data_IF_961890873768
#
_entry.id   IF_961890873768
#
_cell.length_a   1.000
_cell.length_b   1.000
_cell.length_c   1.000
_cell.angle_alpha   90.00
_cell.angle_beta   90.00
_cell.angle_gamma   90.00
#
_symmetry.space_group_name_H-M   'P 1'
#
loop_
_entity.id
_entity.type
_entity.pdbx_description
1 polymer ?
#
# COMPACT_ATOMS: atom_id res chain seq x y z
N UNK A 1 -57.80 11.51 -57.63
CA UNK A 1 -57.12 11.62 -56.16
C UNK A 1 -56.30 10.23 -56.21
N UNK A 2 -55.32 10.23 -55.73
CA UNK A 2 -54.33 9.36 -56.29
C UNK A 2 -53.42 9.02 -55.09
N UNK A 3 -53.47 8.29 -54.05
CA UNK A 3 -52.92 8.12 -52.99
C UNK A 3 -51.55 7.96 -53.20
N UNK A 4 -50.66 9.37 -52.45
CA UNK A 4 -49.38 8.68 -52.35
C UNK A 4 -48.89 8.25 -50.84
N UNK A 5 -48.43 7.00 -51.29
CA UNK A 5 -47.78 6.04 -49.99
C UNK A 5 -46.10 6.60 -49.97
N UNK A 6 -45.73 7.73 -48.69
CA UNK A 6 -44.71 7.28 -48.42
C UNK A 6 -44.14 6.28 -47.89
N UNK A 7 -42.95 6.43 -47.90
CA UNK A 7 -41.80 4.94 -47.33
C UNK A 7 -41.66 4.94 -45.90
N UNK A 8 -42.09 4.14 -45.04
CA UNK A 8 -41.94 4.54 -43.21
C UNK A 8 -40.58 4.68 -43.24
N UNK A 9 -39.50 5.72 -42.73
CA UNK A 9 -38.00 5.84 -42.51
C UNK A 9 -38.05 4.23 -41.30
N UNK A 10 -37.32 3.15 -41.81
CA UNK A 10 -36.69 2.41 -40.52
C UNK A 10 -35.23 2.70 -40.36
N UNK A 11 -35.59 3.53 -39.25
CA UNK A 11 -34.32 3.92 -38.61
C UNK A 11 -33.29 2.51 -38.26
N UNK A 12 -32.53 2.61 -38.64
CA UNK A 12 -31.24 1.20 -38.45
C UNK A 12 -30.99 1.86 -36.77
N UNK A 13 -31.95 1.48 -35.85
CA UNK A 13 -31.44 0.58 -34.57
C UNK A 13 -29.89 0.78 -33.47
N UNK A 14 -29.89 1.74 -32.80
CA UNK A 14 -28.63 1.43 -31.79
C UNK A 14 -27.38 0.75 -32.07
N UNK A 15 -26.23 1.31 -32.71
CA UNK A 15 -25.03 1.08 -33.06
C UNK A 15 -24.84 0.05 -31.80
N UNK A 16 -25.34 -1.32 -31.05
CA UNK A 16 -24.36 -1.96 -30.22
C UNK A 16 -22.86 -1.89 -29.97
N UNK A 17 -22.78 -1.05 -29.67
CA UNK A 17 -20.80 -0.77 -29.22
C UNK A 17 -21.26 -2.08 -28.50
N UNK A 18 -19.89 -2.80 -28.50
CA UNK A 18 -19.43 -4.25 -28.49
C UNK A 18 -19.31 -3.94 -27.29
N UNK A 19 -19.60 -4.07 -25.55
CA UNK A 19 -18.58 -3.55 -24.45
C UNK A 19 -17.54 -4.05 -24.30
N UNK A 20 -16.36 -3.65 -25.02
CA UNK A 20 -14.82 -4.49 -24.73
C UNK A 20 -14.49 -4.93 -23.92
N UNK A 21 -14.30 -6.16 -24.12
CA UNK A 21 -13.96 -7.14 -23.34
C UNK A 21 -12.97 -6.39 -22.40
N UNK A 22 -12.61 -6.44 -21.10
CA UNK A 22 -11.67 -5.97 -20.07
C UNK A 22 -10.32 -6.14 -20.69
N UNK A 23 -9.59 -5.16 -20.74
CA UNK A 23 -8.38 -5.19 -21.49
C UNK A 23 -7.83 -5.71 -20.25
N UNK A 24 -6.86 -7.04 -20.54
CA UNK A 24 -6.31 -7.49 -19.24
C UNK A 24 -5.15 -6.47 -18.62
N UNK A 25 -5.29 -5.79 -17.69
CA UNK A 25 -4.44 -4.67 -17.08
C UNK A 25 -2.87 -5.50 -17.19
N UNK A 26 -1.60 -5.38 -18.08
CA UNK A 26 -0.98 -5.70 -17.72
C UNK A 26 -0.36 -5.59 -16.38
N UNK A 27 -0.34 -6.62 -15.80
CA UNK A 27 0.45 -6.75 -14.28
C UNK A 27 1.38 -6.83 -14.23
N UNK A 28 2.01 -5.61 -14.17
CA UNK A 28 3.43 -4.90 -13.97
C UNK A 28 4.29 -5.46 -13.14
N UNK A 29 5.63 -5.76 -13.17
CA UNK A 29 6.39 -5.87 -12.46
C UNK A 29 6.17 -5.00 -11.03
N UNK A 30 6.14 -6.18 -9.75
CA UNK A 30 6.35 -5.18 -8.34
C UNK A 30 7.81 -4.48 -8.41
N UNK A 31 8.90 -4.44 -8.99
CA UNK A 31 9.39 -3.41 -8.99
C UNK A 31 9.30 -1.76 -9.44
N UNK A 32 8.42 -2.18 -10.90
CA UNK A 32 7.56 -1.06 -12.14
C UNK A 32 6.83 0.04 -11.66
N UNK A 33 5.65 -1.11 -10.86
CA UNK A 33 5.19 -0.43 -9.60
C UNK A 33 5.48 -0.03 -8.63
N UNK A 34 6.20 0.07 -7.66
CA UNK A 34 7.00 0.64 -6.96
C UNK A 34 7.60 2.19 -7.47
N UNK A 35 8.04 2.06 -8.10
CA UNK A 35 9.13 3.56 -9.12
C UNK A 35 7.87 4.07 -9.14
N UNK A 36 6.89 4.23 -9.97
CA UNK A 36 5.29 4.56 -10.34
C UNK A 36 4.74 4.86 -8.78
N UNK A 37 4.79 4.56 -7.78
CA UNK A 37 3.93 4.87 -6.06
C UNK A 37 4.97 6.03 -6.19
N UNK A 38 6.19 5.91 -6.24
CA UNK A 38 6.68 7.16 -5.49
C UNK A 38 6.80 8.78 -6.37
N UNK A 39 7.13 8.22 -7.86
CA UNK A 39 6.66 9.56 -8.69
C UNK A 39 5.43 10.40 -8.28
N UNK A 40 3.96 9.24 -7.68
CA UNK A 40 2.53 9.96 -7.77
C UNK A 40 2.82 10.56 -6.09
N UNK A 41 3.73 10.14 -5.57
CA UNK A 41 4.23 10.63 -3.99
C UNK A 41 4.41 12.07 -4.48
N UNK A 42 6.07 12.19 -4.91
CA UNK A 42 6.71 13.46 -5.53
C UNK A 42 5.44 14.53 -5.88
N UNK A 43 4.85 14.07 -6.74
CA UNK A 43 4.09 14.72 -7.12
C UNK A 43 3.20 15.62 -6.67
N UNK A 44 3.09 15.32 -5.68
CA UNK A 44 2.12 16.02 -4.69
C UNK A 44 2.89 17.12 -4.24
N UNK A 45 3.88 17.32 -4.43
CA UNK A 45 4.64 18.56 -3.48
C UNK A 45 5.39 18.31 -1.90
N UNK A 46 4.30 17.21 -1.64
CA UNK A 46 4.90 16.77 -0.17
C UNK A 46 6.59 16.12 -0.01
N UNK A 47 6.97 16.28 1.28
CA UNK A 47 7.86 15.74 1.90
C UNK A 47 7.91 14.18 2.44
N UNK A 48 8.85 13.54 1.19
CA UNK A 48 8.75 12.11 1.09
C UNK A 48 10.02 11.99 1.94
N UNK A 49 9.94 10.56 3.01
CA UNK A 49 10.81 9.78 3.69
C UNK A 49 10.17 8.16 3.83
N UNK A 50 11.48 7.80 3.25
CA UNK A 50 11.13 6.40 3.56
C UNK A 50 12.48 5.78 4.18
N UNK A 51 11.57 5.60 5.40
CA UNK A 51 12.87 4.32 6.45
C UNK A 51 13.28 3.10 5.50
N UNK A 52 14.68 2.42 5.49
CA UNK A 52 14.52 0.71 5.28
C UNK A 52 13.75 0.21 5.87
N UNK A 53 13.42 -1.00 5.11
CA UNK A 53 12.19 -1.85 5.38
C UNK A 53 13.09 -3.23 6.47
N UNK A 54 11.85 -3.45 7.44
CA UNK A 54 12.72 -4.43 8.26
C UNK A 54 12.30 -5.82 7.73
N UNK A 55 12.95 -6.95 8.32
CA UNK A 55 12.51 -7.92 8.07
C UNK A 55 12.47 -9.33 9.60
N UNK A 56 11.49 -10.21 9.71
CA UNK A 56 11.42 -10.49 10.68
C UNK A 56 11.34 -12.10 10.59
N UNK A 57 12.26 -12.98 11.47
CA UNK A 57 11.83 -14.60 11.05
C UNK A 57 10.63 -14.55 12.31
N UNK A 58 10.52 -13.95 13.70
CA UNK A 58 9.92 -13.99 14.67
C UNK A 58 8.44 -13.52 14.81
N UNK A 59 8.79 -12.42 14.57
CA UNK A 59 8.12 -11.07 14.97
C UNK A 59 8.66 -10.30 16.09
N UNK A 60 9.77 -10.95 16.67
CA UNK A 60 10.45 -10.30 17.72
C UNK A 60 11.65 -9.54 17.64
N UNK A 61 12.48 -10.15 16.60
CA UNK A 61 13.26 -9.31 15.92
C UNK A 61 13.10 -8.64 14.67
N UNK A 62 13.60 -7.02 14.51
CA UNK A 62 13.41 -6.72 13.43
C UNK A 62 14.94 -6.37 12.69
N UNK A 63 15.42 -6.71 11.49
CA UNK A 63 16.46 -5.91 11.01
C UNK A 63 16.43 -5.64 9.71
N UNK A 64 17.64 -4.65 9.41
CA UNK A 64 16.90 -3.81 8.04
C UNK A 64 17.67 -4.72 6.57
N UNK A 65 18.24 -6.03 7.13
CA UNK A 65 19.06 -6.75 5.78
C UNK A 65 18.81 -8.32 6.64
N UNK A 66 18.18 -8.76 5.30
CA UNK A 66 17.84 -10.06 5.67
C UNK A 66 18.83 -11.27 5.12
N UNK A 67 19.69 -12.08 5.63
CA UNK A 67 20.46 -12.51 5.12
C UNK A 67 20.56 -14.14 5.09
N UNK A 68 18.97 -14.90 5.21
CA UNK A 68 18.87 -15.96 5.87
C UNK A 68 18.41 -16.56 4.18
N UNK A 69 18.55 -17.92 4.35
CA UNK A 69 18.26 -19.01 3.28
C UNK A 69 16.74 -19.24 3.10
N UNK A 70 15.92 -18.88 4.05
CA UNK A 70 14.38 -18.57 3.89
C UNK A 70 13.61 -17.58 3.73
N UNK A 71 12.67 -17.60 3.12
CA UNK A 71 12.04 -16.39 3.22
C UNK A 71 12.06 -15.91 4.34
N UNK A 72 11.60 -14.52 5.14
CA UNK A 72 11.29 -14.00 6.13
C UNK A 72 10.09 -14.15 6.59
N UNK A 73 9.67 -13.66 7.88
CA UNK A 73 8.50 -14.56 8.44
C UNK A 73 7.20 -13.25 7.70
N UNK A 74 8.09 -11.93 8.00
CA UNK A 74 7.05 -10.76 7.71
C UNK A 74 8.36 -9.53 7.67
N UNK A 75 7.53 -8.77 6.97
CA UNK A 75 8.55 -7.26 6.63
C UNK A 75 7.51 -5.88 7.16
N UNK A 76 7.88 -5.10 7.78
CA UNK A 76 7.68 -3.78 8.05
C UNK A 76 8.02 -2.20 7.08
N UNK A 77 7.54 -1.80 6.39
CA UNK A 77 7.77 -0.34 6.19
C UNK A 77 7.22 0.84 6.83
N UNK A 78 8.05 2.06 6.92
CA UNK A 78 7.61 3.50 7.71
C UNK A 78 8.44 4.11 6.08
N UNK A 79 6.93 4.70 6.13
CA UNK A 79 6.94 6.31 5.01
C UNK A 79 6.47 6.98 5.76
N UNK A 80 7.03 8.22 5.65
CA UNK A 80 7.24 9.17 5.97
C UNK A 80 6.15 10.56 5.06
N UNK A 81 5.16 11.37 5.21
CA UNK A 81 4.61 12.53 4.65
C UNK A 81 4.13 13.39 5.08
N UNK A 82 5.11 14.58 5.17
CA UNK A 82 5.28 15.69 5.84
C UNK A 82 5.42 15.54 7.16
N UNK A 83 7.07 14.46 7.63
CA UNK A 83 7.33 13.98 9.13
C UNK A 83 6.03 13.15 9.78
N UNK A 84 4.79 12.92 8.97
CA UNK A 84 3.96 11.93 9.39
C UNK A 84 4.15 10.46 8.96
N UNK A 85 4.72 9.91 10.32
CA UNK A 85 5.06 8.14 9.88
C UNK A 85 3.42 7.25 9.74
N UNK A 86 3.65 6.81 8.27
CA UNK A 86 3.25 5.65 8.05
C UNK A 86 3.20 4.10 8.12
N UNK A 87 2.84 3.43 8.71
CA UNK A 87 3.68 1.81 9.45
C UNK A 87 3.02 1.11 8.67
N UNK A 88 3.11 0.28 7.67
CA UNK A 88 2.79 -1.07 7.28
C UNK A 88 3.86 -2.61 7.84
N UNK A 89 2.60 -3.06 8.42
CA UNK A 89 3.54 -4.85 8.34
C UNK A 89 2.62 -5.64 7.56
N UNK A 90 3.07 -6.53 7.04
CA UNK A 90 2.48 -7.44 6.31
C UNK A 90 3.33 -9.32 6.67
N UNK A 91 2.96 -10.23 6.62
CA UNK A 91 3.60 -11.81 6.41
C UNK A 91 3.53 -12.08 5.02
N UNK A 92 4.85 -12.91 5.12
CA UNK A 92 4.96 -13.80 3.56
C UNK A 92 4.01 -14.35 3.34
N UNK A 93 3.32 -15.08 4.56
CA UNK A 93 2.54 -16.21 3.60
C UNK A 93 0.96 -15.34 3.12
N UNK A 94 1.07 -14.26 3.58
CA UNK A 94 -0.64 -13.26 3.29
C UNK A 94 -0.29 -12.75 1.77
N UNK A 95 1.30 -12.23 1.99
CA UNK A 95 1.31 -11.35 0.66
C UNK A 95 1.84 -12.40 -0.84
N UNK A 96 1.96 -13.62 -0.63
CA UNK A 96 1.94 -14.38 -1.82
C UNK A 96 0.69 -14.32 -2.70
N UNK A 97 0.90 -14.15 -3.93
CA UNK A 97 -0.18 -14.16 -4.88
C UNK A 97 -0.85 -15.79 -5.04
N UNK A 98 -1.92 -15.68 -5.34
CA UNK A 98 -3.12 -16.73 -5.55
C UNK A 98 -2.40 -17.61 -6.17
N UNK A 99 -2.31 -18.97 -5.86
CA UNK A 99 -1.89 -19.95 -6.67
C UNK A 99 -2.00 -20.66 -8.01
N UNK A 100 -3.14 -19.58 -8.65
CA UNK A 100 -3.54 -20.12 -10.62
C UNK A 100 -3.29 -18.66 -10.61
N UNK A 101 -2.41 -17.68 -9.99
CA UNK A 101 -2.31 -15.90 -11.07
C UNK A 101 -1.24 -16.18 -12.26
N UNK A 102 -1.24 -15.71 -13.37
CA UNK A 102 -0.26 -15.87 -14.25
C UNK A 102 -0.10 -14.48 -14.83
N UNK A 103 1.42 -14.73 -15.27
CA UNK A 103 2.09 -13.25 -15.34
C UNK A 103 2.03 -13.57 -17.39
N UNK A 104 2.08 -12.20 -17.48
CA UNK A 104 1.82 -12.02 -19.13
C UNK A 104 2.92 -12.89 -19.73
N UNK A 105 3.77 -13.06 -19.49
CA UNK A 105 4.55 -14.41 -19.83
C UNK A 105 3.78 -15.94 -19.63
N UNK A 106 3.44 -15.97 -19.23
CA UNK A 106 2.31 -17.34 -18.85
C UNK A 106 3.33 -18.24 -17.49
N UNK A 107 4.25 -17.53 -16.71
CA UNK A 107 4.74 -17.77 -15.85
C UNK A 107 3.73 -17.66 -14.45
N UNK A 108 3.75 -18.46 -13.39
CA UNK A 108 2.99 -18.59 -12.05
C UNK A 108 3.56 -17.52 -11.61
N UNK A 109 2.90 -16.19 -10.99
CA UNK A 109 3.42 -15.08 -10.31
C UNK A 109 3.92 -16.00 -8.94
N UNK A 110 3.10 -16.73 -7.99
CA UNK A 110 3.99 -17.47 -6.89
C UNK A 110 5.49 -17.88 -7.27
N UNK A 111 6.12 -18.91 -8.04
CA UNK A 111 7.20 -19.16 -8.94
C UNK A 111 8.09 -17.74 -8.83
N UNK A 112 7.78 -16.52 -9.13
CA UNK A 112 8.84 -15.37 -9.32
C UNK A 112 8.75 -15.01 -7.79
N UNK A 113 7.78 -14.82 -6.60
CA UNK A 113 7.98 -14.75 -5.56
C UNK A 113 8.93 -15.80 -5.01
N UNK A 114 8.84 -16.79 -4.46
CA UNK A 114 9.31 -17.83 -4.12
C UNK A 114 11.03 -17.94 -4.74
N UNK A 115 10.98 -17.41 -6.18
CA UNK A 115 12.17 -16.74 -6.15
C UNK A 115 13.54 -15.93 -5.37
N UNK A 116 12.60 -14.87 -5.39
CA UNK A 116 13.23 -13.54 -4.75
C UNK A 116 12.22 -13.10 -3.48
N UNK A 117 12.35 -13.67 -2.45
CA UNK A 117 11.42 -13.51 -1.48
C UNK A 117 11.27 -12.13 -0.58
N UNK A 118 12.75 -11.79 -0.15
CA UNK A 118 13.15 -10.44 0.32
C UNK A 118 12.67 -9.25 -0.37
N UNK A 119 13.34 -9.21 -1.80
CA UNK A 119 12.68 -8.19 -2.96
C UNK A 119 11.28 -7.79 -3.00
N UNK A 120 10.55 -8.90 -3.09
CA UNK A 120 9.07 -8.60 -3.38
C UNK A 120 8.27 -8.55 -2.04
N UNK A 121 8.56 -9.06 -1.10
CA UNK A 121 7.66 -8.70 0.36
C UNK A 121 8.39 -7.35 0.59
N UNK A 122 9.55 -7.03 0.47
CA UNK A 122 10.13 -5.37 0.57
C UNK A 122 9.13 -4.66 -0.52
N UNK A 123 9.23 -4.65 -1.63
CA UNK A 123 8.50 -3.74 -3.25
C UNK A 123 7.04 -3.97 -2.19
N UNK A 124 6.01 -5.16 -2.12
CA UNK A 124 5.25 -5.01 -1.59
C UNK A 124 4.34 -4.30 -0.03
N UNK A 125 5.08 -4.46 1.06
CA UNK A 125 4.92 -3.86 1.93
C UNK A 125 5.57 -2.14 1.82
N UNK A 126 6.11 -2.01 0.65
CA UNK A 126 6.55 -0.48 0.88
C UNK A 126 5.26 0.16 -0.09
N UNK A 127 4.98 -0.59 -1.32
CA UNK A 127 3.80 -0.11 -2.07
C UNK A 127 2.56 0.22 -1.46
N UNK A 128 2.36 -0.77 -0.13
CA UNK A 128 1.00 -0.62 0.83
C UNK A 128 1.88 0.46 1.72
N UNK A 129 2.55 0.94 1.93
CA UNK A 129 2.74 1.94 2.91
C UNK A 129 2.74 3.27 2.37
N UNK A 130 2.99 3.17 0.77
CA UNK A 130 3.02 4.37 0.30
C UNK A 130 1.36 4.72 -0.28
N UNK A 131 0.90 3.72 -0.38
CA UNK A 131 -0.55 4.19 -0.95
C UNK A 131 -1.79 4.39 0.31
N UNK A 132 -0.99 3.56 1.66
CA UNK A 132 -1.43 4.85 2.58
C UNK A 132 -1.22 6.05 2.94
N UNK A 133 0.08 6.10 3.36
CA UNK A 133 0.44 7.72 3.29
C UNK A 133 -0.11 8.75 2.57
N UNK A 134 -0.07 8.00 0.78
CA UNK A 134 -0.03 9.04 -0.19
C UNK A 134 -1.95 8.36 -0.67
N UNK A 135 -2.96 8.23 0.46
CA UNK A 135 -4.04 7.70 0.05
C UNK A 135 -5.01 8.83 -0.81
N UNK A 136 -4.47 9.84 -1.29
CA UNK A 136 -5.39 10.79 -1.65
C UNK A 136 -4.98 10.68 -3.16
N UNK A 137 -3.95 9.94 -3.43
CA UNK A 137 -3.35 10.28 -4.99
C UNK A 137 -3.06 8.79 -5.47
N UNK A 138 -3.42 7.99 -4.49
CA UNK A 138 -2.65 6.40 -4.57
C UNK A 138 -3.88 5.22 -4.82
N UNK A 139 -4.72 5.69 -3.42
CA UNK A 139 -5.56 4.97 -2.54
C UNK A 139 -6.22 4.20 -3.64
N UNK A 140 -6.80 4.43 -4.34
CA UNK A 140 -7.82 4.13 -5.14
C UNK A 140 -7.58 3.40 -6.46
N UNK A 141 -5.90 2.97 -6.52
CA UNK A 141 -5.26 1.77 -7.47
C UNK A 141 -5.45 0.54 -6.86
N UNK A 142 -6.23 -0.19 -7.87
CA UNK A 142 -5.73 -1.98 -7.46
C UNK A 142 -4.76 -2.60 -7.41
N UNK A 143 -4.42 -3.28 -6.12
CA UNK A 143 -3.32 -3.80 -6.28
C UNK A 143 -2.68 -5.10 -6.71
N UNK A 144 -1.87 -4.73 -7.90
CA UNK A 144 -1.58 -6.37 -9.07
C UNK A 144 -1.08 -7.33 -8.13
N UNK A 145 -2.41 -8.27 -8.49
CA UNK A 145 -1.97 -9.70 -8.34
C UNK A 145 -2.92 -10.28 -6.72
N UNK A 146 -4.06 -8.99 -6.40
CA UNK A 146 -5.03 -9.53 -5.40
C UNK A 146 -6.50 -9.11 -6.32
N UNK A 147 -7.32 -10.94 -6.11
CA UNK A 147 -8.56 -11.04 -6.49
C UNK A 147 -9.45 -9.62 -5.90
N UNK A 148 -9.92 -8.86 -6.83
CA UNK A 148 -10.80 -7.71 -6.53
C UNK A 148 -11.87 -8.96 -5.92
N UNK A 149 -12.19 -8.16 -4.78
CA UNK A 149 -13.33 -8.63 -3.87
C UNK A 149 -14.23 -7.68 -4.70
N UNK A 150 -15.16 -8.32 -5.71
CA UNK A 150 -16.17 -7.53 -6.24
C UNK A 150 -16.75 -6.39 -5.17
N UNK A 151 -16.20 -5.26 -4.84
CA UNK A 151 -16.78 -3.92 -4.43
C UNK A 151 -18.09 -3.78 -5.16
N UNK A 152 -19.23 -4.75 -5.01
CA UNK A 152 -20.61 -3.73 -5.30
C UNK A 152 -20.69 -2.81 -5.12
N UNK A 153 -20.14 -1.77 -5.94
CA UNK A 153 -21.11 -0.72 -6.52
C UNK A 153 -22.56 -1.15 -7.10
N UNK A 154 -22.91 -2.06 -6.74
CA UNK A 154 -24.28 -1.91 -7.03
C UNK A 154 -25.63 -1.22 -5.64
N UNK A 155 -25.85 -0.51 -6.42
CA UNK A 155 -27.04 0.41 -5.55
C UNK A 155 -28.03 -0.70 -5.07
N UNK A 156 -27.14 -0.18 -3.31
CA UNK A 156 -27.53 -0.63 -2.34
C UNK A 156 -29.51 0.10 -2.18
N UNK A 157 -30.44 -0.39 -3.06
CA UNK A 157 -31.52 -0.46 -2.47
C UNK A 157 -31.79 -1.02 -1.11
N UNK A 158 -32.35 -0.06 0.05
CA UNK A 158 -32.68 -0.49 1.50
C UNK A 158 -33.35 -1.65 1.05
N UNK A 159 -33.04 -2.69 1.68
CA UNK A 159 -33.84 -3.89 2.04
C UNK A 159 -33.45 -4.39 3.37
N UNK A 160 -34.24 -3.76 3.93
CA UNK A 160 -34.50 -3.94 5.74
C UNK A 160 -33.81 -5.82 5.67
N UNK A 161 -32.46 -6.07 6.82
CA UNK A 161 -32.34 -7.43 6.91
C UNK A 161 -33.09 -8.15 7.48
N UNK A 162 -33.79 -9.49 6.25
CA UNK A 162 -34.69 -10.35 6.99
C UNK A 162 -34.67 -10.80 8.58
N UNK A 163 -35.43 -10.37 9.45
CA UNK A 163 -35.37 -10.71 10.55
C UNK A 163 -34.86 -12.14 11.30
N UNK A 164 -33.40 -12.15 12.09
CA UNK A 164 -32.99 -13.36 12.26
C UNK A 164 -34.35 -14.56 12.39
N UNK A 165 -33.47 -15.69 12.30
CA UNK A 165 -34.52 -16.99 12.51
C UNK A 165 -34.83 -16.84 13.71
N UNK A 166 -36.02 -17.42 14.43
CA UNK A 166 -36.00 -17.48 15.79
C UNK A 166 -35.38 -18.37 16.56
N UNK A 167 -34.67 -19.37 16.05
CA UNK A 167 -33.42 -20.02 16.69
C UNK A 167 -32.52 -19.25 17.43
N UNK A 168 -32.16 -18.36 16.75
CA UNK A 168 -30.67 -17.84 16.92
C UNK A 168 -31.07 -16.96 18.74
N UNK A 169 -32.32 -16.18 18.05
CA UNK A 169 -32.69 -15.51 19.95
C UNK A 169 -32.84 -16.00 20.89
N UNK A 170 -33.33 -17.61 20.69
CA UNK A 170 -33.58 -18.51 21.72
C UNK A 170 -32.03 -19.07 22.50
N UNK A 171 -30.89 -19.21 20.96
CA UNK A 171 -30.01 -19.43 21.96
C UNK A 171 -28.60 -18.18 22.72
N UNK A 172 -29.38 -16.80 21.94
CA UNK A 172 -28.98 -16.09 22.86
C UNK A 172 -29.33 -15.79 24.48
N UNK A 173 -30.54 -15.82 24.67
CA UNK A 173 -31.42 -16.01 25.85
C UNK A 173 -31.07 -16.84 26.87
N UNK A 174 -30.82 -18.00 25.92
CA UNK A 174 -30.05 -19.61 26.68
C UNK A 174 -28.91 -19.25 27.19
N UNK A 175 -27.96 -18.57 26.29
CA UNK A 175 -26.39 -17.85 27.03
C UNK A 175 -26.38 -16.47 28.54
N UNK A 176 -27.16 -15.91 27.66
CA UNK A 176 -27.73 -15.02 28.76
C UNK A 176 -27.92 -15.20 30.01
N UNK A 177 -28.90 -16.40 30.04
CA UNK A 177 -29.44 -17.20 31.18
C UNK A 177 -28.32 -17.78 32.28
N UNK A 178 -27.57 -18.47 31.76
CA UNK A 178 -26.07 -19.12 31.58
C UNK A 178 -25.09 -18.45 32.47
N UNK A 179 -25.14 -17.11 31.77
CA UNK A 179 -24.18 -16.04 32.31
C UNK A 179 -24.31 -15.23 33.66
N UNK A 180 -25.33 -15.37 33.83
CA UNK A 180 -26.13 -14.86 34.81
C UNK A 180 -25.70 -13.12 35.22
N UNK A 181 -25.78 -12.92 33.40
CA UNK A 181 -26.21 -11.29 33.84
C UNK A 181 -27.56 -10.71 33.75
N UNK A 182 -27.74 -10.36 34.44
CA UNK A 182 -29.05 -9.60 34.66
C UNK A 182 -29.34 -8.51 33.86
N UNK A 183 -30.46 -8.01 33.72
CA UNK A 183 -31.23 -6.73 32.45
C UNK A 183 -30.19 -5.50 32.74
N UNK A 184 -29.39 -5.29 31.77
CA UNK A 184 -28.70 -4.06 31.33
C UNK A 184 -29.78 -2.91 31.86
N UNK A 185 -29.69 -2.66 33.08
CA UNK A 185 -30.22 -0.89 33.07
C UNK A 185 -29.76 0.27 32.00
N UNK A 186 -30.81 0.46 31.75
CA UNK A 186 -30.53 1.54 30.88
C UNK A 186 -29.96 3.09 31.87
N UNK A 187 -28.68 3.12 31.80
CA UNK A 187 -27.85 4.85 32.18
C UNK A 187 -28.09 5.79 31.76
N UNK A 188 -28.72 6.64 31.81
CA UNK A 188 -28.66 7.42 31.44
C UNK A 188 -27.82 8.38 30.78
N UNK A 189 -27.57 9.36 29.89
CA UNK A 189 -26.77 10.16 29.64
C UNK A 189 -26.22 11.69 30.24
N UNK A 190 -26.27 11.45 31.49
CA UNK A 190 -26.26 13.18 32.24
C UNK A 190 -25.51 12.67 33.60
N UNK A 191 -24.36 13.42 33.40
CA UNK A 191 -23.33 14.08 34.92
C UNK A 191 -22.22 12.79 34.77
N UNK A 192 -20.87 13.38 33.74
CA UNK A 192 -19.93 12.97 33.84
C UNK A 192 -18.95 14.72 33.27
N UNK A 193 -19.58 15.46 33.66
CA UNK A 193 -18.54 16.64 33.76
C UNK A 193 -18.45 16.72 35.05
N UNK A 194 -16.98 17.25 35.04
CA UNK A 194 -16.10 18.04 36.34
C UNK A 194 -15.78 16.24 36.96
N UNK A 195 -14.49 15.60 36.86
CA UNK A 195 -13.19 15.85 37.45
C UNK A 195 -12.01 14.80 36.78
N UNK A 196 -11.53 15.82 36.10
CA UNK A 196 -9.95 15.17 35.81
C UNK A 196 -9.82 17.10 36.23
N UNK A 197 -9.03 16.70 37.62
CA UNK A 197 -8.19 17.89 37.80
C UNK A 197 -6.65 17.49 37.58
N UNK A 198 -6.21 18.57 36.62
CA UNK A 198 -4.81 19.09 36.86
C UNK A 198 -4.07 18.00 37.56
N UNK A 199 -2.94 17.56 36.15
CA UNK A 199 -1.38 16.88 36.52
C UNK A 199 -0.54 17.52 36.41
N UNK A 200 0.34 17.57 38.09
CA UNK A 200 1.39 18.80 37.91
C UNK A 200 2.18 18.62 37.13
N UNK A 201 2.76 19.69 35.83
CA UNK A 201 4.05 19.21 35.16
C UNK A 201 5.00 19.50 35.90
N UNK A 202 5.77 18.29 35.69
CA UNK A 202 7.02 17.92 35.74
C UNK A 202 8.37 19.06 35.18
N UNK A 203 9.04 19.56 35.71
CA UNK A 203 10.12 20.19 35.29
C UNK A 203 10.92 19.18 34.77
N UNK A 204 10.91 19.35 33.20
CA UNK A 204 12.04 19.02 32.15
C UNK A 204 13.12 19.21 32.72
N UNK A 205 13.86 18.23 33.15
CA UNK A 205 15.88 17.83 33.65
C UNK A 205 16.10 18.24 32.36
N UNK A 206 16.92 19.29 32.18
CA UNK A 206 17.49 19.11 31.48
C UNK A 206 19.04 18.04 30.86
N UNK A 207 18.86 17.02 30.27
CA UNK A 207 19.60 16.32 29.94
C UNK A 207 21.16 17.22 29.32
N UNK A 208 22.06 16.89 30.37
CA UNK A 208 23.31 17.56 29.72
C UNK A 208 23.85 16.70 28.60
N UNK A 209 24.01 17.79 27.54
CA UNK A 209 24.39 17.35 25.90
C UNK A 209 25.86 16.22 26.65
N UNK A 210 26.17 15.08 26.00
CA UNK A 210 27.94 14.31 25.95
C UNK A 210 28.85 15.37 25.36
N UNK A 211 29.90 15.94 25.42
CA UNK A 211 30.79 16.18 24.29
C UNK A 211 31.30 15.39 22.93
N UNK A 212 31.21 16.31 21.93
CA UNK A 212 30.91 15.67 20.57
C UNK A 212 32.42 14.95 20.54
N UNK A 213 32.30 13.89 20.25
CA UNK A 213 33.36 12.78 19.51
C UNK A 213 34.52 13.61 18.82
N UNK A 214 35.38 13.88 18.86
CA UNK A 214 37.07 14.51 18.05
C UNK A 214 36.94 14.01 16.76
N UNK A 215 36.07 14.57 16.10
CA UNK A 215 35.82 14.20 14.69
C UNK A 215 36.78 14.95 14.03
N UNK A 216 38.06 14.03 13.38
CA UNK A 216 38.95 14.87 12.62
C UNK A 216 38.52 15.35 11.24
N UNK A 217 38.51 16.58 11.46
CA UNK A 217 38.04 17.17 10.12
C UNK A 217 38.77 16.64 8.38
N UNK A 218 38.11 15.66 8.44
CA UNK A 218 38.29 15.16 6.81
C UNK A 218 38.98 16.49 5.81
N UNK A 219 39.64 16.72 5.68
CA UNK A 219 40.60 18.11 4.59
C UNK A 219 39.53 18.04 3.21
N UNK A 220 38.50 18.57 3.09
CA UNK A 220 38.13 18.41 1.39
C UNK A 220 39.26 18.63 0.37
N UNK A 221 39.30 17.46 -0.44
CA UNK A 221 39.93 17.29 -1.62
C UNK A 221 40.21 18.60 -2.61
N UNK A 222 41.15 19.35 -2.82
CA UNK A 222 41.17 20.25 -3.69
C UNK A 222 41.05 19.59 -5.08
N UNK A 223 40.11 20.25 -5.77
CA UNK A 223 39.61 19.20 -6.98
C UNK A 223 41.11 19.63 -7.80
N UNK A 224 41.23 18.61 -8.80
CA UNK A 224 42.53 18.50 -10.07
C UNK A 224 41.15 18.73 -11.05
N UNK A 225 41.59 19.73 -11.47
CA UNK A 225 41.03 20.93 -12.64
C UNK A 225 41.65 19.29 -13.91
N UNK A 226 40.57 19.58 -14.83
CA UNK A 226 40.37 18.68 -16.00
C UNK A 226 41.50 19.25 -16.75
N UNK A 227 42.90 18.41 -17.25
CA UNK A 227 43.80 18.22 -18.15
C UNK A 227 42.97 17.00 -19.32
N UNK A 228 42.28 16.83 -19.62
CA UNK A 228 42.16 15.62 -20.76
C UNK A 228 41.44 15.54 -21.48
N UNK A 229 41.45 17.39 -22.75
CA UNK A 229 41.16 17.75 -23.52
C UNK A 229 42.06 17.50 -25.03
N UNK A 230 43.44 17.50 -24.68
CA UNK A 230 44.19 18.26 -25.93
C UNK A 230 45.33 17.11 -26.56
N UNK A 231 45.05 15.60 -26.38
CA UNK A 231 46.02 14.39 -27.02
C UNK A 231 45.12 13.41 -27.85
N UNK A 232 43.64 14.24 -27.98
CA UNK A 232 42.85 13.39 -29.35
C UNK A 232 43.08 13.93 -30.62
N UNK A 233 43.99 14.86 -30.88
CA UNK A 233 44.42 15.35 -32.37
C UNK A 233 45.90 15.42 -32.71
N UNK A 234 46.54 14.38 -32.37
CA UNK A 234 48.14 13.89 -33.34
C UNK A 234 48.03 12.81 -33.34
N UNK A 235 46.90 11.92 -33.64
CA UNK A 235 47.20 10.12 -34.50
C UNK A 235 45.66 10.42 -35.63
N UNK A 236 46.23 11.34 -36.31
CA UNK A 236 44.95 11.19 -37.42
C UNK A 236 46.06 11.32 -38.73
N UNK A 237 47.34 11.33 -38.93
CA UNK A 237 48.60 11.58 -39.95
C UNK A 237 49.27 10.73 -40.13
N UNK A 238 49.26 9.52 -40.41
CA UNK A 238 50.54 8.86 -41.44
C UNK A 238 49.67 7.71 -41.70
N UNK A 239 49.06 7.36 -43.22
CA UNK A 239 48.97 6.82 -44.20
C UNK A 239 48.33 7.20 -45.53
N UNK A 240 49.75 7.71 -46.28
CA UNK A 240 49.92 7.64 -47.70
C UNK A 240 50.80 7.21 -48.11
#
# INVERSE_FOLDING_TARGET
>A
MTDIQLPTDDKPSRIHRPTAAPVPLPVDDVAQTLAEYTRYALSTGARLEIEPVEFTADGEVWVPLWLHDGPPAAARATVRRDGIPTVVFRRWVEALPGETVLTNDGRLWRDIWEANPTERLESYVLRAALGRAFADVIGDRPEPGKPRAASERGEEGWYPAPPPPAEIEQLADGLLARLGVGPVVHLEPGALEAAVMSAPRRPSAVVPRPPAPDVPHLEKPRGRRAESRAQRDRRGGEQR
#
